data_IF_821681456865
#
_entry.id   IF_821681456865
#
_cell.length_a   1.000
_cell.length_b   1.000
_cell.length_c   1.000
_cell.angle_alpha   90.00
_cell.angle_beta   90.00
_cell.angle_gamma   90.00
#
_symmetry.space_group_name_H-M   'P 1'
#
loop_
_entity.id
_entity.type
_entity.pdbx_description
1 polymer ?
#
# COMPACT_ATOMS: atom_id res chain seq x y z
N UNK A 1 -5.34 1.61 2.58
CA UNK A 1 -5.76 1.38 1.08
C UNK A 1 -3.88 1.64 0.44
N UNK A 2 -3.90 0.70 -0.14
CA UNK A 2 -2.65 1.16 -1.04
C UNK A 2 -2.74 1.21 -2.26
N UNK A 3 -1.99 2.30 -2.55
CA UNK A 3 -2.21 3.36 -4.28
C UNK A 3 -1.09 2.81 -4.82
N UNK A 4 -1.02 2.77 -6.09
CA UNK A 4 0.07 2.67 -6.94
C UNK A 4 -0.68 3.62 -8.56
N UNK A 5 -0.13 3.02 -9.84
CA UNK A 5 -0.45 3.44 -10.82
C UNK A 5 -1.43 2.80 -11.68
N UNK A 6 -1.46 1.78 -11.18
CA UNK A 6 -2.74 0.55 -12.32
C UNK A 6 -3.20 -0.54 -11.94
N UNK A 7 -2.67 -1.08 -10.52
CA UNK A 7 -3.60 -1.55 -9.29
C UNK A 7 -2.92 -2.93 -10.15
N UNK A 8 -2.26 -3.04 -10.68
CA UNK A 8 -1.82 -4.48 -11.30
C UNK A 8 -0.82 -5.57 -10.71
N UNK A 9 0.06 -4.53 -10.18
CA UNK A 9 1.61 -5.13 -9.61
C UNK A 9 1.06 -5.19 -8.20
N UNK A 10 2.66 -3.35 -7.91
CA UNK A 10 2.53 -3.21 -6.53
C UNK A 10 1.56 -2.89 -5.49
N UNK A 11 0.36 -2.67 -5.86
CA UNK A 11 -1.21 -2.30 -4.43
C UNK A 11 -1.43 -3.48 -4.47
N UNK A 12 -1.47 -4.64 -5.15
CA UNK A 12 -2.11 -5.80 -5.27
C UNK A 12 -1.22 -7.11 -4.69
N UNK A 13 0.23 -6.38 -4.75
CA UNK A 13 0.79 -7.29 -3.96
C UNK A 13 0.93 -6.83 -2.35
N UNK A 14 0.99 -5.74 -2.30
CA UNK A 14 1.20 -5.23 -0.88
C UNK A 14 -0.05 -5.51 -0.15
N UNK A 15 -1.71 -4.94 -0.76
CA UNK A 15 -2.81 -5.64 -0.27
C UNK A 15 -2.72 -7.22 0.18
N UNK A 16 -2.48 -8.08 -0.49
CA UNK A 16 -2.16 -9.43 -0.49
C UNK A 16 -1.07 -9.86 0.74
N UNK A 17 -0.22 -8.95 0.30
CA UNK A 17 0.67 -9.35 2.43
C UNK A 17 0.50 -8.96 3.21
N UNK A 18 -0.42 -7.23 3.19
CA UNK A 18 -1.33 -7.40 4.20
C UNK A 18 -2.29 -7.68 4.93
N UNK A 19 -3.01 -8.20 3.81
CA UNK A 19 -3.93 -9.15 4.54
C UNK A 19 -3.47 -10.78 5.13
N UNK A 20 -2.35 -11.10 4.89
CA UNK A 20 -1.60 -12.06 5.27
C UNK A 20 -1.01 -11.90 6.64
N UNK A 21 -0.51 -10.75 6.76
CA UNK A 21 -0.38 -10.25 8.19
C UNK A 21 -0.67 -10.21 8.88
N UNK A 22 -1.90 -9.43 8.77
CA UNK A 22 -3.06 -8.86 9.41
C UNK A 22 -3.61 -10.69 10.21
N UNK A 23 -3.73 -11.54 9.54
CA UNK A 23 -4.11 -13.42 9.69
C UNK A 23 -3.54 -13.92 10.87
N UNK A 24 -2.00 -13.36 10.77
CA UNK A 24 -0.86 -13.52 12.00
C UNK A 24 -1.28 -13.00 13.31
N UNK A 25 -2.22 -11.75 13.35
CA UNK A 25 -2.31 -11.34 14.74
C UNK A 25 -3.97 -11.16 14.38
N UNK A 26 -4.73 -11.85 14.36
CA UNK A 26 -5.94 -12.01 14.16
C UNK A 26 -6.43 -10.82 14.03
N UNK A 27 -6.38 -9.91 13.06
CA UNK A 27 -6.73 -8.41 13.13
C UNK A 27 -7.85 -8.31 11.77
N UNK A 28 -7.80 -9.42 10.79
CA UNK A 28 -8.74 -9.36 9.51
C UNK A 28 -10.36 -9.13 10.07
N UNK A 29 -10.70 -9.35 11.08
CA UNK A 29 -12.18 -8.59 11.69
C UNK A 29 -11.30 -7.10 11.86
N UNK A 30 -10.87 -6.96 12.68
CA UNK A 30 -10.91 -4.79 12.54
C UNK A 30 -10.13 -3.70 11.34
N UNK A 31 -9.50 -5.15 10.70
CA UNK A 31 -8.65 -3.88 9.74
C UNK A 31 -9.01 -4.34 8.95
N UNK A 32 -10.04 -3.10 7.70
CA UNK A 32 -10.44 -3.81 6.53
C UNK A 32 -8.95 -3.05 5.46
N UNK A 33 -8.41 -4.04 4.18
CA UNK A 33 -7.41 -3.37 3.68
C UNK A 33 -8.05 -3.50 2.33
N UNK A 34 -7.42 -2.82 1.55
CA UNK A 34 -7.95 -2.68 0.02
C UNK A 34 -6.81 -2.45 -0.68
N UNK A 35 -7.12 -1.87 -2.66
CA UNK A 35 -5.90 -1.54 -3.42
C UNK A 35 -6.79 -0.73 -4.19
N UNK A 36 -6.36 0.34 -4.85
CA UNK A 36 -6.62 1.03 -5.91
C UNK A 36 -5.68 1.45 -6.81
N UNK A 37 -5.64 1.76 -7.83
CA UNK A 37 -4.89 2.84 -8.55
C UNK A 37 -5.27 4.53 -9.16
N UNK A 38 -4.17 4.96 -9.30
CA UNK A 38 -4.55 6.86 -9.70
C UNK A 38 -5.18 6.37 -11.30
N UNK A 39 -4.53 5.43 -12.14
CA UNK A 39 -4.55 5.61 -13.62
C UNK A 39 -5.29 4.26 -13.99
N UNK A 40 -5.84 2.91 -13.07
CA UNK A 40 -6.05 1.50 -13.17
C UNK A 40 -7.77 1.64 -14.04
N UNK A 41 -7.44 0.50 -15.13
CA UNK A 41 -8.76 0.53 -15.81
C UNK A 41 -9.34 -0.80 -14.98
N UNK A 42 -10.59 -0.31 -14.65
CA UNK A 42 -11.57 -1.37 -13.39
C UNK A 42 -12.09 -2.55 -14.11
N UNK A 43 -11.61 -3.35 -13.79
CA UNK A 43 -12.04 -4.82 -13.57
C UNK A 43 -11.24 -5.54 -13.99
N UNK A 44 -10.11 -5.48 -14.50
CA UNK A 44 -8.48 -6.30 -15.14
C UNK A 44 -8.19 -7.13 -13.74
N UNK A 45 -7.41 -7.80 -14.12
CA UNK A 45 -6.41 -8.80 -13.48
C UNK A 45 -5.26 -8.34 -12.79
N UNK A 46 -4.77 -8.68 -11.43
CA UNK A 46 -3.20 -8.74 -11.53
C UNK A 46 -2.60 -9.11 -12.33
N UNK A 47 -1.19 -8.15 -12.62
CA UNK A 47 0.17 -9.23 -13.81
C UNK A 47 0.49 -10.51 -13.55
N UNK A 48 0.38 -10.96 -14.55
CA UNK A 48 0.66 -12.57 -14.24
C UNK A 48 1.84 -12.91 -13.15
N UNK A 49 2.81 -12.10 -13.48
CA UNK A 49 4.13 -12.10 -12.76
C UNK A 49 3.94 -11.58 -11.02
N UNK A 50 2.93 -10.95 -10.54
CA UNK A 50 2.72 -10.21 -9.67
C UNK A 50 1.64 -11.96 -8.34
N UNK A 51 0.82 -12.21 -9.47
CA UNK A 51 -0.09 -13.73 -8.91
C UNK A 51 0.90 -14.83 -9.51
N UNK A 52 1.91 -15.17 -10.03
CA UNK A 52 2.75 -16.08 -9.54
C UNK A 52 3.69 -16.10 -9.00
N UNK A 53 4.05 -14.71 -8.58
CA UNK A 53 5.30 -15.09 -7.52
C UNK A 53 4.68 -14.90 -5.72
N UNK A 54 3.16 -14.48 -6.08
CA UNK A 54 2.55 -14.50 -4.63
C UNK A 54 2.10 -15.81 -4.03
N UNK A 55 1.33 -16.67 -5.30
CA UNK A 55 1.28 -17.97 -5.18
C UNK A 55 2.15 -19.06 -5.14
N UNK A 56 3.56 -18.54 -4.69
CA UNK A 56 4.31 -18.87 -4.31
C UNK A 56 4.91 -19.00 -3.08
N UNK A 57 3.96 -17.88 -2.09
CA UNK A 57 3.98 -17.57 -1.13
C UNK A 57 2.52 -17.80 0.08
N UNK A 58 1.81 -18.72 -1.12
CA UNK A 58 0.85 -18.89 -0.88
C UNK A 58 -0.28 -17.47 -0.15
N UNK A 59 -0.27 -17.20 -1.12
CA UNK A 59 -1.07 -15.55 -1.17
C UNK A 59 -1.56 -15.62 -2.61
N UNK A 60 -3.17 -15.64 -2.76
CA UNK A 60 -3.64 -15.77 -4.22
C UNK A 60 -4.26 -14.77 -4.05
N UNK A 61 -3.15 -13.96 -5.47
CA UNK A 61 -4.03 -12.98 -6.13
C UNK A 61 -5.10 -12.88 -7.32
N UNK A 62 -5.83 -14.28 -7.49
CA UNK A 62 -6.18 -14.24 -9.12
C UNK A 62 -7.41 -14.08 -9.06
N UNK A 63 -8.43 -13.85 -8.01
CA UNK A 63 -9.39 -13.11 -8.05
C UNK A 63 -9.38 -11.77 -7.91
N UNK A 64 -8.24 -11.13 -7.94
CA UNK A 64 -7.99 -9.83 -7.70
C UNK A 64 -8.40 -8.96 -9.20
N UNK A 65 -9.19 -7.64 -8.82
CA UNK A 65 -9.77 -6.86 -10.03
C UNK A 65 -9.39 -5.55 -9.65
N UNK A 66 -8.63 -4.79 -10.77
CA UNK A 66 -8.19 -3.89 -10.66
C UNK A 66 -9.00 -2.55 -10.51
N UNK A 67 -8.87 -1.90 -9.55
CA UNK A 67 -9.77 -0.48 -9.39
C UNK A 67 -8.92 0.74 -9.68
N UNK A 68 -9.82 1.75 -10.16
CA UNK A 68 -9.55 3.37 -9.93
C UNK A 68 -10.05 3.73 -8.81
N UNK A 69 -9.32 4.63 -8.69
CA UNK A 69 -9.17 5.16 -7.00
C UNK A 69 -10.29 6.18 -6.65
N UNK A 70 -11.60 6.24 -5.72
CA UNK A 70 -12.35 7.25 -6.03
C UNK A 70 -12.53 8.00 -4.65
N UNK A 71 -13.32 8.71 -4.36
CA UNK A 71 -13.39 9.89 -3.50
C UNK A 71 -13.93 8.83 -2.25
N UNK A 72 -14.58 8.14 -2.37
CA UNK A 72 -15.16 7.36 -1.27
C UNK A 72 -13.93 6.29 -0.67
N UNK A 73 -13.45 5.76 -1.35
CA UNK A 73 -12.24 4.99 -0.44
C UNK A 73 -11.40 6.11 -0.10
N UNK A 74 -10.66 7.27 -0.59
CA UNK A 74 -9.95 8.40 0.02
C UNK A 74 -10.76 8.87 1.49
N UNK A 75 -12.17 8.85 1.53
CA UNK A 75 -12.96 9.31 2.35
C UNK A 75 -13.06 8.64 3.91
N UNK A 76 -13.01 7.19 3.02
CA UNK A 76 -13.28 6.02 3.80
C UNK A 76 -12.18 5.42 4.85
N UNK A 77 -10.84 5.93 3.64
CA UNK A 77 -9.59 4.99 4.40
C UNK A 77 -8.98 5.91 5.70
N UNK A 78 -8.72 5.13 6.78
CA UNK A 78 -7.79 6.08 7.69
C UNK A 78 -6.38 6.28 7.46
N UNK A 79 -5.80 5.04 6.54
CA UNK A 79 -4.43 5.61 6.17
C UNK A 79 -3.87 4.81 4.62
N UNK A 80 -3.18 5.65 4.11
CA UNK A 80 -3.19 5.67 2.46
C UNK A 80 -1.70 5.89 2.00
N UNK A 81 -1.23 4.70 1.27
CA UNK A 81 0.18 4.37 1.37
C UNK A 81 0.39 3.83 -0.47
N UNK A 82 0.95 5.39 -0.76
CA UNK A 82 1.47 4.87 -2.15
C UNK A 82 2.81 4.26 -2.42
N UNK A 83 3.30 3.99 -3.42
CA UNK A 83 4.49 3.34 -3.81
C UNK A 83 5.40 4.33 -3.96
N UNK A 84 5.37 5.37 -4.31
CA UNK A 84 6.29 6.41 -4.75
C UNK A 84 5.84 7.94 -4.58
N UNK A 85 6.75 8.79 -4.38
CA UNK A 85 6.12 10.47 -3.93
C UNK A 85 5.46 11.07 -5.18
N UNK A 86 5.61 10.47 -6.13
CA UNK A 86 4.76 11.11 -7.34
C UNK A 86 3.25 10.88 -6.68
N UNK A 87 2.95 9.15 -6.95
CA UNK A 87 1.66 8.69 -6.49
C UNK A 87 0.77 9.85 -5.31
N UNK A 88 1.72 9.58 -4.54
CA UNK A 88 1.40 10.82 -2.65
C UNK A 88 1.00 12.12 -4.03
N UNK A 89 1.89 12.49 -4.10
CA UNK A 89 1.80 14.43 -4.76
C UNK A 89 0.26 14.03 -5.90
N UNK A 90 0.19 13.02 -6.52
CA UNK A 90 -0.83 13.00 -7.08
C UNK A 90 -2.15 12.95 -6.74
N UNK A 91 -2.11 12.21 -5.92
CA UNK A 91 -3.40 11.93 -4.83
C UNK A 91 -3.85 13.18 -4.27
N UNK A 92 -2.69 13.98 -3.67
CA UNK A 92 -3.02 14.81 -2.93
C UNK A 92 -3.80 16.15 -3.53
N UNK A 93 -3.32 16.34 -5.33
CA UNK A 93 -4.01 17.35 -6.14
C UNK A 93 -5.43 16.84 -6.46
N UNK A 94 -5.62 15.68 -6.57
CA UNK A 94 -7.14 15.28 -7.09
C UNK A 94 -8.25 15.18 -5.57
N UNK A 95 -7.16 14.62 -4.34
CA UNK A 95 -8.36 14.48 -3.13
C UNK A 95 -7.91 14.87 -1.79
N UNK A 96 -8.45 16.62 -1.24
CA UNK A 96 -8.02 17.20 -0.62
C UNK A 96 -8.02 16.21 0.80
N UNK A 97 -9.31 15.63 1.07
CA UNK A 97 -8.98 14.71 2.39
C UNK A 97 -8.21 13.70 2.29
N UNK A 98 -7.23 13.42 1.48
CA UNK A 98 -6.13 12.60 1.53
C UNK A 98 -4.94 13.12 2.33
N UNK A 99 -5.13 14.32 2.74
CA UNK A 99 -4.43 15.53 3.41
C UNK A 99 -4.49 14.56 5.22
N UNK A 100 -3.12 14.72 5.52
CA UNK A 100 -2.86 14.20 6.82
C UNK A 100 -2.77 12.51 7.27
N UNK A 101 -3.25 11.57 6.54
CA UNK A 101 -3.37 10.28 6.23
C UNK A 101 -2.26 9.65 4.79
N UNK A 102 -2.30 10.49 3.73
CA UNK A 102 -1.67 9.90 2.76
C UNK A 102 -0.04 10.03 2.87
N UNK A 103 0.65 8.76 3.29
CA UNK A 103 2.01 8.83 2.85
C UNK A 103 2.64 8.23 1.98
N UNK A 104 3.79 7.88 1.65
CA UNK A 104 4.87 6.63 0.85
C UNK A 104 5.01 5.69 1.95
N UNK A 105 4.75 4.41 1.56
CA UNK A 105 4.71 3.62 2.37
C UNK A 105 5.96 3.19 3.44
N UNK A 106 7.26 3.50 2.13
CA UNK A 106 8.88 2.95 3.22
C UNK A 106 8.87 4.25 3.81
N UNK A 107 8.44 5.56 3.52
CA UNK A 107 8.41 6.64 4.17
C UNK A 107 7.82 6.86 5.31
N UNK A 108 6.57 6.56 5.41
CA UNK A 108 5.47 5.69 6.61
C UNK A 108 5.91 5.00 7.76
N UNK A 109 6.93 4.10 7.68
CA UNK A 109 7.60 3.14 8.22
C UNK A 109 8.58 3.35 8.92
N UNK A 110 9.56 4.65 8.07
CA UNK A 110 10.83 5.08 8.57
C UNK A 110 10.81 6.33 9.40
N UNK A 111 9.33 6.60 9.96
CA UNK A 111 9.10 7.76 10.65
C UNK A 111 9.38 6.73 12.06
N UNK A 112 9.72 7.73 13.15
CA UNK A 112 10.52 7.00 14.57
C UNK A 112 8.71 6.68 15.17
N UNK A 113 8.68 5.82 16.06
CA UNK A 113 7.12 5.15 16.31
C UNK A 113 5.76 6.37 16.92
N UNK A 114 6.78 6.90 17.72
CA UNK A 114 6.02 8.27 18.19
C UNK A 114 6.05 9.39 17.60
N UNK A 115 6.56 9.64 16.47
CA UNK A 115 6.65 10.80 15.68
C UNK A 115 5.56 10.75 14.54
N UNK A 116 4.63 11.69 14.19
CA UNK A 116 3.49 11.52 13.02
C UNK A 116 4.40 11.82 11.61
N UNK A 117 4.26 10.85 10.88
CA UNK A 117 5.31 10.40 9.71
C UNK A 117 5.10 12.15 8.76
N UNK A 118 6.27 12.58 8.59
CA UNK A 118 6.17 13.76 7.77
C UNK A 118 4.67 14.32 6.98
N UNK A 119 4.03 15.05 6.97
CA UNK A 119 2.88 15.48 6.00
C UNK A 119 3.30 16.37 5.29
N UNK A 120 4.32 16.86 5.09
CA UNK A 120 4.91 17.66 4.03
C UNK A 120 4.94 17.20 2.85
N UNK A 121 4.66 17.23 1.99
CA UNK A 121 5.18 16.89 0.36
C UNK A 121 6.52 17.25 0.18
N UNK A 122 7.23 16.39 -0.20
CA UNK A 122 8.69 17.07 -1.01
C UNK A 122 9.61 16.43 0.42
N UNK A 123 9.55 15.47 1.42
CA UNK A 123 10.90 14.91 1.70
C UNK A 123 11.10 14.11 1.57
N UNK A 124 10.76 13.26 0.67
CA UNK A 124 11.37 12.20 -0.13
C UNK A 124 12.45 12.65 -0.79
N UNK A 125 13.49 12.83 -0.74
CA UNK A 125 14.42 13.61 -1.09
C UNK A 125 14.87 12.13 -2.90
N UNK A 126 14.67 12.96 -3.85
CA UNK A 126 15.21 11.57 -5.20
C UNK A 126 14.70 10.39 -4.99
N UNK A 127 13.01 10.03 -4.56
CA UNK A 127 12.57 8.85 -4.72
C UNK A 127 13.28 7.94 -3.78
N UNK A 128 14.30 8.47 -2.61
CA UNK A 128 14.85 7.25 -1.74
C UNK A 128 13.70 6.21 -1.48
N UNK A 129 12.56 6.84 -1.28
CA UNK A 129 11.70 5.91 -0.42
C UNK A 129 10.67 5.85 -1.31
N UNK A 130 11.35 5.23 -2.66
CA UNK A 130 9.94 4.94 -3.71
C UNK A 130 10.44 3.59 -3.79
N UNK A 131 9.56 3.21 -4.09
CA UNK A 131 9.31 0.85 -4.36
C UNK A 131 9.69 0.99 -6.26
N UNK A 132 10.82 0.38 -6.70
CA UNK A 132 10.23 0.43 -8.04
C UNK A 132 9.50 -0.30 -8.75
N UNK A 133 8.61 0.27 -9.59
CA UNK A 133 8.02 -0.32 -10.66
C UNK A 133 8.66 -1.71 -11.40
N UNK A 134 7.74 -2.58 -10.86
CA UNK A 134 8.29 -4.30 -11.76
C UNK A 134 7.56 -4.44 -13.08
N UNK A 135 6.30 -3.39 -13.97
CA UNK A 135 5.52 -3.82 -14.16
C UNK A 135 6.54 -4.02 -16.29
N UNK A 136 6.55 -5.13 -16.55
CA UNK A 136 7.29 -5.21 -18.11
C UNK A 136 8.81 -5.88 -17.90
N UNK A 137 8.97 -6.08 -16.85
CA UNK A 137 10.45 -6.62 -16.12
C UNK A 137 10.47 -7.84 -15.68
N UNK A 138 11.53 -8.55 -15.67
CA UNK A 138 11.75 -9.58 -14.89
C UNK A 138 10.94 -10.29 -13.83
N UNK A 139 10.80 -11.58 -14.00
CA UNK A 139 10.10 -12.53 -12.42
C UNK A 139 11.39 -11.66 -11.60
N UNK A 140 12.98 -11.72 -11.64
CA UNK A 140 13.92 -10.93 -10.55
C UNK A 140 13.46 -9.86 -10.23
N UNK A 141 12.74 -9.09 -10.92
CA UNK A 141 13.05 -7.31 -10.25
C UNK A 141 11.49 -7.87 -9.84
N UNK A 142 10.30 -8.68 -9.76
CA UNK A 142 8.69 -8.84 -9.20
C UNK A 142 9.40 -9.34 -7.88
N UNK A 143 10.08 -10.31 -7.68
CA UNK A 143 10.78 -10.67 -6.52
C UNK A 143 11.22 -9.74 -5.63
N UNK A 144 12.46 -9.34 -5.85
CA UNK A 144 12.73 -7.57 -5.35
C UNK A 144 11.52 -6.86 -5.05
N UNK A 145 10.76 -6.94 -5.68
CA UNK A 145 9.86 -5.39 -4.94
C UNK A 145 9.16 -6.47 -4.19
N UNK A 146 8.12 -7.44 -4.64
CA UNK A 146 7.35 -8.00 -3.31
C UNK A 146 8.42 -8.36 -1.99
N UNK A 147 9.64 -8.75 -1.70
CA UNK A 147 10.36 -9.13 -0.74
C UNK A 147 10.38 -7.08 -0.14
N UNK A 148 10.78 -6.56 -1.14
CA UNK A 148 10.79 -4.95 -0.75
C UNK A 148 9.30 -4.37 0.11
N UNK A 149 8.31 -5.04 -0.29
CA UNK A 149 6.89 -4.57 -0.12
C UNK A 149 6.88 -5.26 1.27
N UNK A 150 7.24 -6.75 1.60
CA UNK A 150 6.74 -7.25 2.06
C UNK A 150 7.26 -6.64 3.45
N UNK A 151 8.70 -6.43 3.60
CA UNK A 151 9.32 -5.65 5.02
C UNK A 151 8.39 -4.47 5.13
N UNK A 152 8.23 -3.50 4.44
CA UNK A 152 7.23 -2.13 4.72
C UNK A 152 6.23 -2.67 4.83
N UNK A 153 5.32 -3.88 4.88
CA UNK A 153 3.95 -4.09 5.07
C UNK A 153 3.90 -4.58 6.41
N UNK A 154 4.73 -5.12 6.71
CA UNK A 154 5.12 -5.97 8.25
C UNK A 154 5.32 -4.81 9.06
N UNK A 155 5.91 -4.29 9.18
CA UNK A 155 6.10 -2.83 9.82
C UNK A 155 4.99 -1.54 9.78
N UNK A 156 4.34 -1.83 8.93
CA UNK A 156 2.56 -1.27 8.72
C UNK A 156 2.18 -1.87 9.73
N UNK A 157 2.13 -3.69 9.64
CA UNK A 157 0.84 -4.22 10.46
C UNK A 157 1.25 -4.08 11.83
N UNK A 158 2.21 -3.92 12.32
CA UNK A 158 3.10 -4.02 13.76
C UNK A 158 2.79 -2.62 14.14
N UNK A 159 2.68 -1.28 13.55
CA UNK A 159 2.00 -0.22 13.53
C UNK A 159 0.60 -0.35 14.14
N UNK A 160 0.15 -0.58 12.88
CA UNK A 160 -1.48 -0.55 13.02
C UNK A 160 -1.89 -1.65 14.44
N UNK A 161 -1.39 -2.67 14.60
CA UNK A 161 -1.44 -3.26 15.73
C UNK A 161 -1.65 -2.88 17.32
N UNK A 162 -0.26 -2.09 17.58
CA UNK A 162 -0.10 -1.30 18.40
C UNK A 162 -0.75 -0.17 18.37
N UNK A 163 -1.35 0.36 18.03
CA UNK A 163 -2.28 1.61 17.90
C UNK A 163 -3.80 1.29 18.25
N UNK A 164 -4.14 0.10 17.59
CA UNK A 164 -5.51 -0.81 18.47
C UNK A 164 -5.26 -0.88 19.39
N UNK A 165 -4.10 -1.87 20.33
CA UNK A 165 -3.80 -2.05 21.18
C UNK A 165 -4.28 -0.87 22.45
N UNK A 166 -3.41 0.47 21.85
CA UNK A 166 -3.68 1.86 22.60
C UNK A 166 -5.03 2.32 22.96
N UNK A 167 -5.61 1.97 21.84
CA UNK A 167 -7.19 2.58 21.96
C UNK A 167 -6.64 3.53 21.09
N UNK A 168 -6.18 3.97 20.40
CA UNK A 168 -6.03 5.38 19.54
C UNK A 168 -6.31 4.85 18.24
N UNK A 169 -8.02 4.39 18.42
CA UNK A 169 -8.54 4.71 16.91
C UNK A 169 -9.77 5.46 17.46
N UNK A 170 -9.79 6.64 16.01
CA UNK A 170 -10.66 8.04 15.56
C UNK A 170 -11.47 8.60 16.69
N UNK A 171 -10.59 9.70 16.65
CA UNK A 171 -11.12 10.97 16.98
C UNK A 171 -11.40 11.81 15.84
#
# INVERSE_FOLDING_TARGET
LFVCTGNTCRSPIAEGLCRSFLGHFRLQEEVEVASAGLYAMAGGPASREAVAIMAERGIDLSGHKTACLTDEQVRSADLILTMEEHHRRRLLEQFSEAVGKAFVLKEYVAAPADEAPATQVGTNRAGRYDIMDPFGQSKEVYLRCAMELASAVADVCIDVHRRLKRGENRD
#
